data_IF_224373241768
#
_entry.id   IF_224373241768
#
_cell.length_a   1.000
_cell.length_b   1.000
_cell.length_c   1.000
_cell.angle_alpha   90.00
_cell.angle_beta   90.00
_cell.angle_gamma   90.00
#
_symmetry.space_group_name_H-M   'P 1'
#
loop_
_entity.id
_entity.type
_entity.pdbx_description
1 polymer ?
#
# COMPACT_ATOMS: atom_id res chain seq x y z
N UNK A 1 4.87 7.11 -7.94
CA UNK A 1 4.99 6.74 -9.45
C UNK A 1 6.54 6.49 -10.01
N UNK A 2 7.16 6.50 -10.66
CA UNK A 2 8.65 6.57 -11.73
C UNK A 2 8.36 6.63 -12.86
N UNK A 3 7.36 7.03 -13.47
CA UNK A 3 6.87 7.66 -15.32
C UNK A 3 5.92 9.03 -15.16
N UNK A 4 6.55 10.05 -15.17
CA UNK A 4 5.99 11.20 -15.63
C UNK A 4 4.58 11.10 -16.51
N UNK A 5 4.65 10.37 -17.89
CA UNK A 5 3.76 10.01 -18.00
C UNK A 5 2.33 9.46 -17.89
N UNK A 6 3.14 7.92 -17.26
CA UNK A 6 2.30 7.83 -16.43
C UNK A 6 1.25 8.20 -14.84
N UNK A 7 1.93 9.54 -14.62
CA UNK A 7 1.51 10.13 -13.98
C UNK A 7 0.22 11.31 -14.36
N UNK A 8 0.64 11.82 -15.42
CA UNK A 8 -0.71 12.73 -16.25
C UNK A 8 -1.81 11.95 -16.32
N UNK A 9 -1.77 10.87 -16.88
CA UNK A 9 -2.79 9.71 -17.53
C UNK A 9 -3.68 9.23 -16.54
N UNK A 10 -3.22 9.36 -15.31
CA UNK A 10 -3.68 8.65 -14.01
C UNK A 10 -3.85 9.82 -13.28
N UNK A 11 -3.67 10.99 -13.10
CA UNK A 11 -3.90 12.15 -11.77
C UNK A 11 -4.14 13.24 -12.61
N UNK A 12 -3.90 13.37 -13.90
CA UNK A 12 -4.21 15.00 -14.92
C UNK A 12 -5.50 14.60 -15.58
N UNK A 13 -5.34 13.62 -16.71
CA UNK A 13 -6.25 13.33 -17.45
C UNK A 13 -7.23 12.25 -16.88
N UNK A 14 -7.06 11.92 -15.74
CA UNK A 14 -8.17 10.44 -15.03
C UNK A 14 -8.31 9.91 -15.77
N UNK A 15 -7.82 8.68 -16.63
CA UNK A 15 -7.96 7.48 -17.44
C UNK A 15 -8.07 6.58 -16.81
N UNK A 16 -9.06 5.39 -16.97
CA UNK A 16 -9.49 4.80 -16.18
C UNK A 16 -8.21 3.27 -16.00
N UNK A 17 -7.89 3.13 -14.37
CA UNK A 17 -6.94 2.00 -14.15
C UNK A 17 -8.09 0.52 -13.95
N UNK A 18 -8.09 -0.03 -15.16
CA UNK A 18 -8.64 -1.16 -14.49
C UNK A 18 -7.95 -1.88 -13.34
N UNK A 19 -8.41 -2.50 -12.51
CA UNK A 19 -8.07 -3.12 -10.96
C UNK A 19 -7.39 -4.63 -11.50
N UNK A 20 -6.81 -4.94 -10.79
CA UNK A 20 -6.12 -6.01 -11.14
C UNK A 20 -6.54 -7.42 -9.90
N UNK A 21 -6.10 -8.28 -10.67
CA UNK A 21 -5.75 -9.10 -9.57
C UNK A 21 -5.18 -9.11 -8.26
N UNK A 22 -4.18 -8.76 -8.32
CA UNK A 22 -3.15 -8.81 -7.49
C UNK A 22 -3.58 -7.49 -6.08
N UNK A 23 -4.15 -6.49 -6.91
CA UNK A 23 -4.50 -5.13 -5.86
C UNK A 23 -5.66 -5.27 -5.40
N UNK A 24 -6.60 -6.37 -5.64
CA UNK A 24 -7.81 -6.31 -5.25
C UNK A 24 -7.82 -7.73 -4.42
N UNK A 25 -6.81 -8.67 -4.14
CA UNK A 25 -6.05 -9.61 -3.25
C UNK A 25 -5.48 -9.15 -1.85
N UNK A 26 -5.33 -7.60 -2.19
CA UNK A 26 -4.48 -6.75 -1.06
C UNK A 26 -5.70 -5.93 -0.64
N UNK A 27 -6.64 -5.04 -1.16
CA UNK A 27 -7.58 -4.87 -0.97
C UNK A 27 -8.48 -6.08 0.50
N UNK A 28 -8.86 -7.10 -0.38
CA UNK A 28 -9.67 -7.77 0.79
C UNK A 28 -8.79 -8.65 1.58
N UNK A 29 -7.00 -8.09 1.86
CA UNK A 29 -6.39 -9.00 2.75
C UNK A 29 -7.03 -7.90 4.31
N UNK A 30 -6.66 -6.41 3.18
CA UNK A 30 -6.41 -5.38 4.53
C UNK A 30 -7.84 -5.06 5.04
N UNK A 31 -8.82 -5.52 3.97
CA UNK A 31 -10.36 -5.22 4.67
C UNK A 31 -10.43 -6.06 5.81
N UNK A 32 -9.98 -7.45 5.61
CA UNK A 32 -10.22 -8.65 6.38
C UNK A 32 -9.44 -8.13 8.00
N UNK A 33 -7.85 -7.79 7.67
CA UNK A 33 -7.75 -7.44 9.11
C UNK A 33 -8.05 -6.07 9.56
N UNK A 34 -8.59 -5.26 9.19
CA UNK A 34 -9.21 -3.78 9.54
C UNK A 34 -10.60 -4.43 10.31
N UNK A 35 -10.95 -5.39 10.16
CA UNK A 35 -12.21 -5.88 10.27
C UNK A 35 -11.78 -6.65 11.87
N UNK A 36 -11.07 -7.70 11.31
CA UNK A 36 -10.84 -8.33 12.90
C UNK A 36 -10.07 -7.47 13.70
N UNK A 37 -9.70 -6.03 13.79
CA UNK A 37 -9.11 -5.15 14.49
C UNK A 37 -10.44 -4.36 15.50
N UNK A 38 -11.52 -4.09 14.65
CA UNK A 38 -12.35 -2.92 14.51
C UNK A 38 -13.58 -3.42 15.39
N UNK A 39 -14.08 -4.55 14.59
CA UNK A 39 -15.22 -5.54 15.81
C UNK A 39 -14.87 -6.05 16.95
N UNK A 40 -13.86 -6.51 17.40
CA UNK A 40 -13.53 -7.12 18.52
C UNK A 40 -12.57 -6.46 19.30
N UNK A 41 -12.67 -7.29 20.38
CA UNK A 41 -12.17 -7.24 21.90
C UNK A 41 -10.44 -7.64 21.40
N UNK A 42 -9.60 -7.73 22.32
CA UNK A 42 -8.13 -8.15 21.66
C UNK A 42 -8.36 -10.00 21.69
N UNK A 43 -9.27 -10.42 22.77
CA UNK A 43 -9.39 -12.18 23.24
C UNK A 43 -10.27 -12.59 21.99
N UNK A 44 -10.99 -11.54 21.20
CA UNK A 44 -11.76 -12.26 20.04
C UNK A 44 -10.56 -12.46 18.54
N UNK A 45 -9.32 -11.77 18.41
CA UNK A 45 -8.58 -11.87 17.14
C UNK A 45 -8.09 -13.20 17.14
N UNK A 46 -9.03 -14.13 17.20
CA UNK A 46 -8.63 -15.38 16.57
C UNK A 46 -8.55 -15.93 15.26
N UNK A 47 -7.84 -16.66 14.95
CA UNK A 47 -7.73 -17.69 13.13
C UNK A 47 -9.51 -17.75 12.68
N UNK A 48 -9.87 -18.36 13.31
CA UNK A 48 -11.40 -18.75 13.53
C UNK A 48 -12.24 -17.35 12.75
N UNK A 49 -12.69 -16.16 13.68
CA UNK A 49 -12.31 -14.68 13.55
C UNK A 49 -12.17 -14.42 12.41
N UNK A 50 -10.96 -14.11 12.13
CA UNK A 50 -10.60 -13.88 10.94
C UNK A 50 -10.91 -14.19 9.80
N UNK A 51 -10.94 -15.62 9.51
CA UNK A 51 -11.86 -15.93 8.20
C UNK A 51 -13.55 -15.98 8.21
N UNK A 52 -14.02 -15.69 9.58
CA UNK A 52 -15.35 -15.25 9.26
C UNK A 52 -15.06 -13.33 8.46
N UNK A 53 -14.32 -12.64 9.06
CA UNK A 53 -14.64 -11.86 8.40
C UNK A 53 -13.91 -11.62 7.19
N UNK A 54 -12.75 -12.17 6.86
CA UNK A 54 -12.75 -12.17 5.50
C UNK A 54 -14.03 -12.99 4.15
N UNK A 55 -14.45 -13.86 4.90
CA UNK A 55 -15.77 -14.07 4.16
C UNK A 55 -16.96 -12.97 3.87
N UNK A 56 -16.97 -12.06 4.97
CA UNK A 56 -17.57 -11.44 4.85
C UNK A 56 -17.31 -10.01 3.72
N UNK A 57 -15.67 -9.62 3.84
CA UNK A 57 -15.28 -8.50 3.03
C UNK A 57 -15.12 -9.01 1.89
N UNK A 58 -15.15 -10.34 1.47
CA UNK A 58 -15.46 -11.32 0.00
C UNK A 58 -16.51 -11.01 -0.23
N UNK A 59 -17.64 -11.31 0.62
CA UNK A 59 -19.06 -10.83 -0.15
C UNK A 59 -19.24 -9.27 -0.34
N UNK A 60 -19.05 -8.42 0.61
CA UNK A 60 -18.70 -7.08 0.31
C UNK A 60 -17.97 -6.46 -1.29
N UNK A 61 -16.82 -7.46 -1.58
CA UNK A 61 -16.23 -6.87 -2.63
C UNK A 61 -16.60 -7.44 -3.69
N UNK A 62 -17.30 -8.87 -3.63
CA UNK A 62 -17.82 -9.31 -5.07
C UNK A 62 -19.09 -8.50 -5.80
N UNK A 63 -19.65 -7.37 -4.80
CA UNK A 63 -20.74 -6.63 -5.71
C UNK A 63 -19.96 -5.37 -5.90
N UNK A 64 -18.91 -5.16 -6.32
CA UNK A 64 -18.34 -4.29 -6.58
C UNK A 64 -17.83 -4.09 -8.37
N UNK A 65 -17.87 -3.27 -8.59
CA UNK A 65 -17.53 -2.74 -10.70
C UNK A 65 -15.75 -3.55 -11.12
N UNK A 66 -15.32 -3.37 -9.71
CA UNK A 66 -13.87 -3.83 -9.57
C UNK A 66 -13.70 -5.17 -10.06
N UNK A 67 -14.01 -5.55 -9.05
CA UNK A 67 -14.20 -7.26 -8.62
C UNK A 67 -14.65 -8.06 -10.25
N UNK A 68 -16.17 -7.63 -10.76
CA UNK A 68 -16.72 -7.28 -11.81
C UNK A 68 -15.55 -7.65 -13.45
N UNK A 69 -14.64 -6.45 -13.29
CA UNK A 69 -13.70 -6.84 -14.48
C UNK A 69 -12.92 -7.56 -14.41
N UNK A 70 -12.73 -7.90 -13.18
CA UNK A 70 -11.63 -9.52 -13.31
C UNK A 70 -12.29 -10.61 -14.10
N UNK A 71 -13.92 -10.46 -14.39
CA UNK A 71 -13.99 -11.76 -15.32
C UNK A 71 -13.91 -13.47 -14.90
N UNK A 72 -13.75 -13.50 -13.39
CA UNK A 72 -13.53 -15.07 -12.69
C UNK A 72 -14.72 -15.85 -13.36
N UNK A 73 -14.19 -16.80 -13.53
CA UNK A 73 -15.12 -17.90 -13.73
C UNK A 73 -14.78 -18.59 -12.12
N UNK A 74 -15.93 -19.93 -12.11
CA UNK A 74 -16.57 -20.13 -10.43
C UNK A 74 -14.36 -20.55 -9.68
N UNK A 75 -13.87 -21.52 -10.95
CA UNK A 75 -12.65 -22.00 -10.43
C UNK A 75 -11.29 -20.62 -9.88
N UNK A 76 -11.18 -19.52 -10.73
CA UNK A 76 -10.56 -18.35 -10.23
C UNK A 76 -10.75 -17.92 -9.31
N UNK A 77 -12.66 -17.63 -9.27
CA UNK A 77 -13.11 -16.71 -7.59
C UNK A 77 -12.71 -17.52 -6.81
N UNK A 78 -12.93 -18.99 -6.43
CA UNK A 78 -12.18 -19.98 -5.38
C UNK A 78 -10.90 -19.50 -5.29
N UNK A 79 -10.18 -19.76 -6.25
CA UNK A 79 -8.61 -19.68 -5.84
C UNK A 79 -8.18 -17.75 -5.75
N UNK A 80 -8.91 -17.16 -6.05
CA UNK A 80 -8.71 -16.15 -5.58
C UNK A 80 -8.77 -15.75 -4.02
N UNK A 81 -10.17 -16.50 -3.06
CA UNK A 81 -10.57 -16.31 -2.20
C UNK A 81 -9.40 -17.89 -1.11
N UNK A 82 -8.83 -18.57 -1.42
CA UNK A 82 -8.15 -19.31 -0.62
C UNK A 82 -6.70 -18.51 -1.12
N UNK A 83 -5.83 -17.72 -1.59
CA UNK A 83 -5.12 -17.02 -1.62
C UNK A 83 -5.32 -16.01 -0.82
N UNK A 84 -6.64 -15.48 -0.63
CA UNK A 84 -6.63 -14.71 0.94
C UNK A 84 -6.98 -15.15 1.94
N UNK A 85 -7.01 -15.93 1.68
CA UNK A 85 -7.54 -17.00 3.23
C UNK A 85 -5.87 -17.49 3.67
N UNK A 86 -5.15 -18.23 2.48
CA UNK A 86 -3.78 -18.26 3.16
C UNK A 86 -2.93 -17.24 3.44
N UNK A 87 -3.00 -16.01 3.08
CA UNK A 87 -2.14 -14.73 3.23
C UNK A 87 -2.62 -14.62 4.83
N UNK A 88 -4.19 -14.65 5.10
CA UNK A 88 -4.88 -14.21 6.42
C UNK A 88 -4.78 -15.21 7.58
N UNK A 89 -4.47 -16.25 6.68
CA UNK A 89 -3.64 -17.29 8.06
C UNK A 89 -2.11 -17.24 8.41
N UNK A 90 -1.66 -17.04 7.56
CA UNK A 90 0.13 -16.71 7.52
C UNK A 90 0.64 -15.29 8.67
N UNK A 91 -0.53 -14.06 8.42
CA UNK A 91 -0.73 -13.67 9.59
C UNK A 91 -0.59 -13.74 11.12
N UNK A 92 -1.03 -14.85 11.08
CA UNK A 92 -1.34 -15.57 12.65
C UNK A 92 0.25 -15.92 13.29
N UNK A 93 1.05 -16.41 11.99
CA UNK A 93 2.57 -16.80 12.15
C UNK A 93 3.48 -16.09 12.39
N UNK A 94 2.72 -14.38 12.15
CA UNK A 94 3.81 -13.18 12.53
C UNK A 94 3.94 -12.59 13.66
N UNK A 95 3.01 -12.58 14.28
CA UNK A 95 2.61 -11.94 15.88
C UNK A 95 1.14 -12.32 16.10
N UNK A 96 0.91 -12.51 17.22
CA UNK A 96 -0.56 -12.49 18.19
C UNK A 96 -1.12 -11.40 18.38
N UNK A 97 -2.32 -11.39 17.62
CA UNK A 97 -3.25 -9.87 17.27
C UNK A 97 -4.09 -9.56 18.78
N UNK A 98 -4.03 -11.09 19.74
CA UNK A 98 -4.70 -11.03 20.86
C UNK A 98 -3.57 -10.01 21.90
N UNK A 99 -2.59 -9.76 21.95
CA UNK A 99 -1.49 -9.07 22.45
C UNK A 99 -0.93 -7.59 21.69
N UNK A 100 -2.11 -6.92 20.47
CA UNK A 100 -1.38 -6.34 19.75
C UNK A 100 -2.76 -5.01 20.89
N UNK A 101 -2.00 -4.09 21.00
CA UNK A 101 -2.54 -2.95 21.18
C UNK A 101 -3.19 -1.73 20.26
N UNK A 102 -3.94 -1.65 19.36
CA UNK A 102 -4.29 -0.62 18.13
C UNK A 102 -4.91 0.75 19.25
N UNK A 103 -4.17 2.00 18.46
CA UNK A 103 -4.52 2.77 18.69
C UNK A 103 -5.53 3.68 17.19
N UNK A 104 -4.98 3.26 16.40
CA UNK A 104 -5.65 3.45 15.30
C UNK A 104 -5.58 2.18 13.92
N UNK A 105 -7.03 2.12 13.27
CA UNK A 105 -6.87 1.34 12.13
C UNK A 105 -7.11 2.02 11.24
N UNK A 106 -6.36 1.66 9.58
CA UNK A 106 -7.01 2.63 8.73
C UNK A 106 -7.02 4.05 8.58
N UNK A 107 -6.05 4.58 9.43
CA UNK A 107 -5.82 5.88 9.72
C UNK A 107 -5.10 6.85 8.61
N UNK A 108 -6.29 7.70 8.17
CA UNK A 108 -6.01 8.51 6.79
C UNK A 108 -5.85 9.88 7.56
N UNK A 109 -4.31 10.28 7.43
CA UNK A 109 -3.79 11.53 8.23
C UNK A 109 -3.00 12.18 6.40
N UNK A 110 -3.47 13.62 6.84
CA UNK A 110 -3.81 14.50 5.92
C UNK A 110 -2.48 15.61 7.01
N UNK A 111 -1.02 15.91 6.30
CA UNK A 111 -0.20 16.79 6.83
C UNK A 111 0.40 17.77 5.67
N UNK A 112 0.37 19.55 5.75
CA UNK A 112 0.91 20.01 5.16
C UNK A 112 2.51 20.16 5.47
N UNK A 113 3.68 19.99 4.39
CA UNK A 113 5.05 20.01 4.03
C UNK A 113 5.08 21.46 3.27
N UNK A 114 5.53 22.49 3.72
CA UNK A 114 5.63 24.31 3.39
C UNK A 114 4.59 24.16 1.81
N UNK A 115 3.89 23.93 2.13
CA UNK A 115 2.30 24.24 1.34
C UNK A 115 2.13 22.81 0.44
N UNK A 116 2.68 21.76 0.37
CA UNK A 116 2.67 20.29 -0.09
C UNK A 116 1.50 19.78 0.66
N UNK A 117 0.34 19.54 0.57
CA UNK A 117 -0.48 18.62 1.25
C UNK A 117 0.00 17.47 0.87
N UNK A 118 0.56 16.30 1.78
CA UNK A 118 0.93 15.00 1.88
C UNK A 118 -0.57 13.88 2.90
N UNK A 119 -0.63 12.77 2.18
CA UNK A 119 -2.28 12.11 2.33
C UNK A 119 -1.22 10.78 2.13
N UNK A 120 -1.33 10.27 3.20
CA UNK A 120 -1.42 8.35 3.60
C UNK A 120 -2.16 7.85 4.18
N UNK A 121 -2.51 6.39 4.55
CA UNK A 121 -3.19 5.63 5.06
C UNK A 121 -2.68 4.60 5.98
N UNK A 122 -2.48 4.25 6.82
CA UNK A 122 -1.92 3.64 8.27
C UNK A 122 -2.72 2.58 8.35
N UNK A 123 -1.94 1.35 8.02
CA UNK A 123 -3.23 0.12 8.13
C UNK A 123 -3.35 -0.35 9.53
N UNK A 124 -2.25 -0.22 10.76
CA UNK A 124 -2.60 -0.13 12.33
C UNK A 124 -1.08 0.80 12.73
N UNK A 125 -1.54 1.63 13.75
CA UNK A 125 -1.02 1.97 14.78
C UNK A 125 -1.25 1.50 15.88
N UNK A 126 -0.17 1.01 16.40
CA UNK A 126 -0.17 0.54 18.06
C UNK A 126 0.44 1.23 19.00
N UNK A 127 0.11 0.86 20.38
CA UNK A 127 0.66 1.74 21.54
C UNK A 127 1.55 0.72 21.92
N UNK A 128 2.78 0.52 22.74
CA UNK A 128 3.60 -0.07 23.24
C UNK A 128 3.38 0.29 24.77
N UNK A 129 3.60 -0.78 25.81
CA UNK A 129 4.08 -0.66 27.20
C UNK A 129 4.35 0.17 27.67
N UNK A 130 5.69 0.98 26.29
CA UNK A 130 6.76 1.84 27.04
C UNK A 130 5.98 3.27 26.47
N UNK A 131 4.77 3.40 25.88
CA UNK A 131 4.54 4.66 26.20
C UNK A 131 4.71 5.21 23.99
N UNK A 132 5.81 4.31 23.52
CA UNK A 132 6.08 4.56 22.33
C UNK A 132 5.04 3.90 21.25
N UNK A 133 4.94 4.57 20.20
CA UNK A 133 3.84 3.78 19.15
C UNK A 133 5.20 3.55 18.14
N UNK A 134 4.34 2.65 17.17
CA UNK A 134 4.48 1.58 16.63
C UNK A 134 3.56 1.53 15.51
N UNK A 135 4.58 1.80 13.71
CA UNK A 135 3.44 1.59 12.24
C UNK A 135 3.54 0.18 11.88
N UNK A 136 2.35 -0.19 11.82
CA UNK A 136 2.51 -1.52 10.89
C UNK A 136 1.86 -1.56 9.62
N UNK A 137 2.04 -1.94 8.37
CA UNK A 137 2.11 -2.03 7.19
C UNK A 137 1.86 -3.18 6.44
N UNK A 138 0.48 -3.91 6.20
CA UNK A 138 0.41 -5.02 5.88
C UNK A 138 0.72 -5.36 4.35
N UNK A 139 1.49 -6.53 3.58
CA UNK A 139 2.04 -5.79 2.63
C UNK A 139 1.93 -7.97 1.75
N UNK A 140 0.83 -7.81 0.90
CA UNK A 140 0.18 -8.99 0.22
C UNK A 140 1.21 -10.05 -0.75
N UNK A 141 2.12 -8.86 -1.13
CA UNK A 141 3.43 -9.18 -2.37
C UNK A 141 4.23 -10.36 -1.35
N UNK A 142 5.49 -10.74 -2.44
CA UNK A 142 6.74 -10.99 -2.22
C UNK A 142 7.28 -10.24 -1.63
N UNK A 143 8.36 -10.24 -0.44
CA UNK A 143 9.22 -9.60 0.54
C UNK A 143 10.48 -9.33 -0.52
N UNK A 144 10.94 -8.18 -0.60
CA UNK A 144 11.67 -7.77 -1.70
C UNK A 144 13.31 -8.24 -1.13
N UNK A 145 14.25 -8.46 -2.31
CA UNK A 145 15.65 -9.21 -2.65
C UNK A 145 16.55 -7.40 -2.07
N UNK A 146 17.17 -8.32 -1.16
CA UNK A 146 18.27 -7.07 -0.54
C UNK A 146 18.79 -5.70 -1.16
N UNK A 147 18.63 -5.78 -2.56
CA UNK A 147 19.23 -5.13 -3.67
C UNK A 147 17.88 -3.90 -3.69
N UNK A 148 17.10 -3.72 -3.36
CA UNK A 148 15.21 -2.97 -3.89
C UNK A 148 15.26 -2.12 -2.26
N UNK A 149 15.77 -2.04 -1.47
CA UNK A 149 15.91 -2.04 0.04
C UNK A 149 15.52 0.00 0.15
N UNK A 150 15.73 0.10 -1.18
CA UNK A 150 15.63 1.84 -0.89
C UNK A 150 14.88 2.67 -1.24
N UNK A 151 13.71 1.86 -2.00
CA UNK A 151 12.12 2.90 -2.48
C UNK A 151 11.34 2.39 -1.16
N UNK A 152 11.62 1.27 -0.31
CA UNK A 152 10.78 1.15 0.63
C UNK A 152 10.77 1.68 2.18
N UNK A 153 12.57 2.16 2.33
CA UNK A 153 12.73 3.21 2.53
C UNK A 153 11.91 4.32 2.60
N UNK A 154 11.43 4.81 1.96
CA UNK A 154 10.85 6.05 1.64
C UNK A 154 9.34 5.62 2.27
N UNK A 155 8.21 4.92 1.91
CA UNK A 155 6.91 4.55 2.15
C UNK A 155 7.06 4.45 4.05
N UNK A 156 8.45 3.88 4.27
CA UNK A 156 8.46 3.99 5.97
C UNK A 156 8.58 5.17 6.53
N UNK A 157 9.45 5.86 6.07
CA UNK A 157 9.91 7.36 6.37
C UNK A 157 8.67 8.52 6.29
N UNK A 158 8.02 8.03 5.07
CA UNK A 158 6.31 8.91 4.99
C UNK A 158 5.75 8.85 5.81
N UNK A 159 5.30 7.17 6.41
CA UNK A 159 4.73 7.03 7.70
C UNK A 159 4.81 7.47 8.95
N UNK A 160 6.10 7.71 8.85
CA UNK A 160 6.76 8.24 10.11
C UNK A 160 6.47 9.89 10.28
N UNK A 161 6.88 10.29 9.03
CA UNK A 161 6.40 11.80 9.25
C UNK A 161 5.18 12.05 9.09
N UNK A 162 4.15 11.62 8.69
CA UNK A 162 2.74 11.30 8.86
C UNK A 162 2.57 11.56 10.51
N UNK A 163 2.81 10.50 11.38
CA UNK A 163 2.53 9.96 12.60
C UNK A 163 3.48 11.20 13.64
N UNK A 164 4.51 11.59 13.13
CA UNK A 164 5.52 12.88 13.74
C UNK A 164 4.54 14.14 13.39
N UNK A 165 3.92 14.84 12.84
CA UNK A 165 3.48 15.99 11.92
C UNK A 165 2.30 15.89 12.73
N UNK A 166 1.35 14.47 12.70
CA UNK A 166 -0.18 14.63 13.15
C UNK A 166 0.05 14.93 14.32
N UNK A 167 0.91 13.98 15.25
CA UNK A 167 0.87 13.46 16.86
C UNK A 167 1.84 14.13 17.20
N UNK A 168 2.97 14.95 16.91
CA UNK A 168 4.01 15.21 17.84
C UNK A 168 5.05 14.39 18.09
N UNK A 169 4.56 12.90 18.33
CA UNK A 169 5.60 11.91 18.31
C UNK A 169 5.86 11.04 17.13
N UNK A 170 7.50 10.58 17.00
CA UNK A 170 7.91 9.77 15.69
C UNK A 170 7.72 8.78 16.27
N UNK A 171 7.37 7.81 15.59
CA UNK A 171 6.85 6.25 15.67
C UNK A 171 8.32 5.49 16.18
N UNK A 172 8.69 5.04 17.10
CA UNK A 172 9.60 3.76 17.19
C UNK A 172 10.50 2.93 16.11
N UNK A 173 9.25 2.14 15.57
CA UNK A 173 9.31 2.04 13.94
C UNK A 173 8.32 2.04 13.35
N UNK A 174 8.58 1.15 12.48
CA UNK A 174 7.53 1.18 11.25
C UNK A 174 7.70 -0.48 10.82
N UNK A 175 6.99 -1.25 11.09
CA UNK A 175 6.95 -2.64 10.52
C UNK A 175 6.03 -2.93 9.31
N UNK A 176 6.71 -3.69 8.67
CA UNK A 176 6.40 -3.92 6.94
C UNK A 176 6.22 -5.78 7.54
N UNK A 177 4.71 -6.34 7.25
CA UNK A 177 4.58 -7.67 7.11
C UNK A 177 4.32 -8.17 6.13
N UNK A 178 5.16 -8.76 5.01
CA UNK A 178 4.83 -9.59 4.01
C UNK A 178 4.64 -10.91 4.47
N UNK A 179 3.06 -10.68 4.26
CA UNK A 179 2.39 -11.83 4.39
C UNK A 179 2.57 -12.92 3.85
N UNK A 180 3.31 -13.25 2.57
CA UNK A 180 3.31 -14.22 1.64
C UNK A 180 4.41 -14.95 2.13
N UNK A 181 5.31 -13.94 2.74
CA UNK A 181 6.67 -14.96 2.71
C UNK A 181 6.92 -14.93 4.35
N UNK A 182 5.94 -14.87 5.02
CA UNK A 182 6.18 -14.27 6.44
C UNK A 182 7.50 -13.90 7.03
N UNK A 183 7.94 -12.82 6.31
CA UNK A 183 8.47 -11.45 6.60
C UNK A 183 8.31 -10.36 7.63
N UNK A 184 9.11 -9.80 8.61
CA UNK A 184 9.17 -8.59 8.97
C UNK A 184 10.07 -7.65 8.61
N UNK A 185 10.23 -6.97 8.20
CA UNK A 185 10.86 -5.79 8.15
C UNK A 185 10.87 -4.24 9.22
N UNK A 186 11.78 -4.23 9.57
CA UNK A 186 11.25 -3.32 10.88
C UNK A 186 12.57 -2.27 10.69
N UNK A 187 12.40 -1.11 10.51
CA UNK A 187 12.77 0.29 10.17
C UNK A 187 12.79 1.53 11.47
N UNK A 188 13.74 1.69 11.86
CA UNK A 188 13.66 2.69 13.07
C UNK A 188 14.03 4.81 12.03
N UNK A 189 12.59 5.33 12.10
CA UNK A 189 12.86 6.65 11.51
C UNK A 189 14.51 7.20 12.77
N UNK A 190 14.67 8.21 11.72
CA UNK A 190 16.07 8.95 12.31
C UNK A 190 16.13 10.71 12.15
N UNK A 191 16.60 11.62 12.67
CA UNK A 191 16.33 12.40 11.98
C UNK A 191 16.58 12.92 10.73
N UNK A 192 17.96 11.98 10.12
CA UNK A 192 18.51 11.97 8.94
C UNK A 192 17.37 11.36 7.32
N UNK A 193 16.79 10.10 8.04
CA UNK A 193 15.99 9.75 7.39
C UNK A 193 14.76 10.50 6.94
N UNK A 194 13.81 11.50 7.83
CA UNK A 194 13.27 12.40 8.09
C UNK A 194 13.74 13.55 7.38
N UNK A 195 14.89 14.05 7.57
CA UNK A 195 15.67 15.25 6.54
C UNK A 195 15.19 15.05 5.09
N UNK A 196 15.44 13.73 5.09
CA UNK A 196 15.79 12.89 3.38
C UNK A 196 14.52 13.00 2.78
N UNK A 197 13.22 12.57 3.68
CA UNK A 197 12.02 12.46 3.06
C UNK A 197 11.47 13.97 2.64
N UNK A 198 11.48 14.93 3.76
CA UNK A 198 10.70 16.28 3.44
C UNK A 198 11.70 16.64 2.27
N UNK A 199 13.14 16.58 2.20
CA UNK A 199 13.71 17.54 0.89
C UNK A 199 13.10 16.38 -0.41
N UNK A 200 12.86 15.08 -0.30
CA UNK A 200 12.38 13.97 -1.67
C UNK A 200 10.88 14.37 -2.03
N UNK A 201 9.96 14.54 -1.35
CA UNK A 201 8.80 14.82 -1.64
C UNK A 201 8.62 16.33 -1.74
N UNK A 202 9.23 17.38 -1.40
CA UNK A 202 9.65 19.16 -2.04
C UNK A 202 10.11 18.98 -3.67
N UNK A 203 10.99 17.74 -3.66
CA UNK A 203 11.37 18.27 -4.97
C UNK A 203 10.93 17.15 -5.99
N UNK A 204 10.06 16.32 -5.77
CA UNK A 204 8.50 15.12 -6.41
C UNK A 204 7.87 16.05 -6.78
N UNK A 205 7.69 17.31 -5.58
CA UNK A 205 6.47 18.14 -6.09
C UNK A 205 6.99 19.23 -7.08
N UNK A 206 7.96 19.36 -6.91
CA UNK A 206 8.34 20.95 -7.90
C UNK A 206 8.64 20.44 -9.82
N UNK A 207 9.26 19.04 -9.44
CA UNK A 207 9.18 18.63 -10.55
C UNK A 207 7.54 18.12 -11.31
N UNK A 208 6.80 18.05 -10.59
CA UNK A 208 5.39 17.81 -11.43
C UNK A 208 4.88 19.21 -11.59
N UNK A 209 5.05 20.17 -10.71
CA UNK A 209 4.55 21.36 -11.01
C UNK A 209 5.62 21.88 -12.01
N UNK A 210 6.61 21.83 -12.58
CA UNK A 210 7.22 22.22 -13.54
C UNK A 210 6.57 21.72 -14.90
N UNK A 211 6.35 20.32 -14.83
CA UNK A 211 5.84 19.37 -15.67
C UNK A 211 4.39 19.70 -16.14
N UNK A 212 3.56 19.87 -15.47
CA UNK A 212 2.31 20.81 -15.71
C UNK A 212 2.20 22.35 -16.39
N UNK A 213 3.22 23.20 -15.81
CA UNK A 213 3.59 24.43 -16.30
C UNK A 213 3.91 24.44 -17.76
N UNK A 214 4.69 23.25 -18.15
CA UNK A 214 5.43 23.10 -19.60
C UNK A 214 5.04 21.93 -20.39
N UNK A 215 3.77 21.48 -19.76
CA UNK A 215 3.09 20.06 -20.40
C UNK A 215 4.37 19.49 -20.68
N UNK A 216 5.69 18.86 -20.51
CA UNK A 216 6.41 18.29 -20.71
C UNK A 216 6.17 16.88 -19.53
N UNK A 217 5.12 15.71 -19.72
CA UNK A 217 5.27 14.36 -19.26
C UNK A 217 6.06 13.25 -20.02
N UNK A 218 7.43 13.38 -19.65
CA UNK A 218 7.81 12.41 -20.63
C UNK A 218 8.07 11.13 -20.55
N UNK A 219 7.56 10.16 -21.50
CA UNK A 219 8.27 8.35 -20.33
C UNK A 219 9.06 7.96 -20.06
N UNK A 220 9.37 7.14 -19.15
CA UNK A 220 10.36 6.48 -18.77
C UNK A 220 10.18 5.14 -18.45
N UNK A 221 10.70 4.67 -19.76
CA UNK A 221 10.43 2.98 -19.81
C UNK A 221 11.18 2.51 -18.85
N UNK A 222 11.01 1.42 -17.91
CA UNK A 222 11.43 0.48 -17.47
C UNK A 222 11.18 -0.77 -17.54
N UNK A 223 11.82 -2.23 -16.94
CA UNK A 223 10.70 -3.32 -16.66
C UNK A 223 9.09 -3.46 -15.94
N UNK A 224 9.34 -2.37 -15.36
CA UNK A 224 7.57 -2.00 -15.03
C UNK A 224 6.81 -1.89 -15.89
N UNK A 225 6.89 -1.00 -17.59
CA UNK A 225 6.04 -1.27 -18.06
C UNK A 225 5.22 -1.85 -18.69
N UNK A 226 5.96 -3.44 -18.60
CA UNK A 226 5.07 -4.46 -19.13
C UNK A 226 3.57 -4.57 -17.67
N UNK A 227 3.74 -3.64 -16.34
CA UNK A 227 2.33 -3.99 -16.03
C UNK A 227 1.42 -2.55 -15.90
N UNK A 228 2.22 -1.39 -17.00
CA UNK A 228 1.59 -0.32 -16.86
C UNK A 228 -0.26 -0.41 -17.88
N UNK A 229 -0.97 -0.01 -17.30
CA UNK A 229 -2.25 0.43 -17.74
C UNK A 229 -2.26 1.22 -18.71
N UNK A 230 -1.21 1.95 -19.20
CA UNK A 230 -1.32 2.89 -20.06
C UNK A 230 -0.43 2.34 -20.84
N UNK A 231 0.22 1.42 -21.50
CA UNK A 231 1.32 1.16 -22.49
C UNK A 231 0.80 0.98 -23.58
N UNK A 232 -0.40 0.83 -24.02
CA UNK A 232 -1.48 0.60 -25.64
C UNK A 232 -1.03 2.44 -25.75
N UNK A 233 -1.11 3.51 -25.02
CA UNK A 233 -1.63 4.94 -25.05
C UNK A 233 0.21 5.66 -25.21
N UNK A 234 1.24 4.58 -24.76
CA UNK A 234 2.04 5.63 -24.60
C UNK A 234 3.19 5.65 -25.85
N UNK A 235 3.82 6.26 -25.88
CA UNK A 235 4.38 6.70 -27.42
C UNK A 235 5.91 6.05 -27.31
N UNK A 236 6.27 5.41 -26.46
CA UNK A 236 7.75 4.77 -26.06
C UNK A 236 7.37 3.43 -26.85
N UNK A 237 6.19 2.67 -26.77
CA UNK A 237 5.74 1.51 -27.27
C UNK A 237 5.11 1.63 -28.49
N UNK A 238 4.17 2.46 -29.01
CA UNK A 238 4.05 2.51 -30.37
C UNK A 238 4.01 2.25 -31.81
N UNK A 239 5.43 1.84 -31.51
CA UNK A 239 6.26 1.83 -32.70
C UNK A 239 6.80 0.07 -32.92
N UNK A 240 6.38 -0.46 -31.86
CA UNK A 240 6.38 -1.97 -31.97
C UNK A 240 5.38 -2.73 -32.63
N UNK A 241 3.99 -1.78 -32.82
CA UNK A 241 3.24 -3.23 -33.26
C UNK A 241 3.10 -3.73 -34.60
N UNK A 242 4.25 -2.83 -35.63
CA UNK A 242 4.08 -2.26 -36.91
C UNK A 242 4.80 -3.79 -37.95
N UNK A 243 5.41 -4.56 -37.46
CA UNK A 243 6.28 -5.35 -37.91
C UNK A 243 5.13 -7.15 -37.56
N UNK A 244 4.30 -7.63 -37.70
CA UNK A 244 3.99 -9.27 -38.16
C UNK A 244 3.10 -8.95 -39.08
#
# INVERSE_FOLDING_TARGET
MSCPLAFRFSYIDHLPEPANRAQLLGTLVHRALQLLYAQGEAGDRTPERAIEVLRSAHLEMSDTEEMATLRFDQQESNAFFEDARSLVTSYFAMEDPGSVQPIGIELDLRVSLDGVELRGIIDRLDLLESGDIVVTDYKTGRSPRSDQSRSRLLGVQFYAYLCEATFGVRPREVRLLYLKDQVVIVESPNDQTMRGLKSRALAVWAAIERACETEDFRPNPTQLCRFCAFQSLCPAFQGQNGTA
#
